data_IF_118202095475
#
_entry.id   IF_118202095475
#
_cell.length_a   1.000
_cell.length_b   1.000
_cell.length_c   1.000
_cell.angle_alpha   90.00
_cell.angle_beta   90.00
_cell.angle_gamma   90.00
#
_symmetry.space_group_name_H-M   'P 1'
#
loop_
_entity.id
_entity.type
_entity.pdbx_description
1 polymer ?
#
# COMPACT_ATOMS: atom_id res chain seq x y z
N UNK A 1 -1.36 -1.33 19.84
CA UNK A 1 -2.49 -1.04 19.48
C UNK A 1 -2.97 -1.13 18.15
N UNK A 2 -2.17 0.16 17.65
CA UNK A 2 -1.99 0.58 16.09
C UNK A 2 -1.54 -0.74 15.33
N UNK A 3 -0.09 -1.03 16.05
CA UNK A 3 0.53 -2.67 15.10
C UNK A 3 0.22 -3.23 15.32
N UNK A 4 -0.68 -3.56 16.44
CA UNK A 4 -1.49 -4.82 16.52
C UNK A 4 -2.91 -4.76 15.44
N UNK A 5 -4.00 -3.97 15.33
CA UNK A 5 -4.26 -3.41 14.21
C UNK A 5 -4.12 -3.90 12.56
N UNK A 6 -2.63 -2.72 12.42
CA UNK A 6 -2.19 -3.04 11.04
C UNK A 6 -1.61 -4.68 10.95
N UNK A 7 -0.73 -5.47 11.91
CA UNK A 7 -0.51 -6.88 11.85
C UNK A 7 -2.32 -7.84 11.74
N UNK A 8 -3.01 -7.59 12.65
CA UNK A 8 -4.38 -8.15 12.11
C UNK A 8 -4.88 -8.27 10.40
N UNK A 9 -4.83 -7.13 10.36
CA UNK A 9 -5.12 -6.54 8.85
C UNK A 9 -4.16 -7.11 7.56
N UNK A 10 -3.11 -7.42 7.73
CA UNK A 10 -2.31 -7.75 6.95
C UNK A 10 -2.51 -9.61 6.88
N UNK A 11 -2.54 -10.10 8.26
CA UNK A 11 -2.81 -11.29 8.03
C UNK A 11 -4.05 -11.36 7.08
N UNK A 12 -5.03 -11.04 7.51
CA UNK A 12 -6.85 -11.10 7.01
C UNK A 12 -6.79 -11.05 5.45
N UNK A 13 -5.59 -10.31 4.63
CA UNK A 13 -5.18 -10.15 3.02
C UNK A 13 -3.93 -11.50 2.84
N UNK A 14 -3.67 -12.06 3.82
CA UNK A 14 -2.66 -13.11 3.18
C UNK A 14 -3.51 -14.15 2.99
N UNK A 15 -3.06 -14.76 1.62
CA UNK A 15 -3.89 -15.83 1.44
C UNK A 15 -3.05 -16.93 1.42
N UNK A 16 -3.92 -17.92 2.24
CA UNK A 16 -3.99 -18.98 2.91
C UNK A 16 -2.63 -20.25 2.63
N UNK A 17 -1.83 -20.43 2.85
CA UNK A 17 -1.22 -21.65 2.33
C UNK A 17 -1.46 -22.54 2.36
N UNK A 18 -0.82 -23.61 1.26
CA UNK A 18 -1.48 -24.88 0.96
C UNK A 18 -2.09 -26.18 2.24
N UNK A 19 -1.67 -25.56 3.64
CA UNK A 19 -1.87 -26.37 4.81
C UNK A 19 -2.82 -25.36 5.54
N UNK A 20 -3.65 -24.61 5.25
CA UNK A 20 -4.37 -23.20 5.93
C UNK A 20 -5.92 -23.60 5.48
N UNK A 21 -6.95 -24.50 6.37
CA UNK A 21 -8.34 -24.73 5.94
C UNK A 21 -8.80 -22.82 5.45
N UNK A 22 -8.36 -21.96 5.19
CA UNK A 22 -8.96 -21.10 4.53
C UNK A 22 -9.56 -20.77 3.53
N UNK A 23 -10.87 -20.62 3.27
CA UNK A 23 -11.12 -20.82 1.54
C UNK A 23 -10.43 -19.69 0.41
N UNK A 24 -10.03 -20.00 -0.77
CA UNK A 24 -9.24 -18.94 -1.38
C UNK A 24 -10.04 -17.55 -1.72
N UNK A 25 -10.91 -17.74 -1.81
CA UNK A 25 -12.27 -16.39 -1.87
C UNK A 25 -12.62 -15.09 -0.36
N UNK A 26 -12.07 -15.78 0.43
CA UNK A 26 -12.03 -14.92 2.01
C UNK A 26 -10.76 -13.48 2.09
N UNK A 27 -9.72 -13.90 1.28
CA UNK A 27 -8.52 -12.57 1.05
C UNK A 27 -9.36 -11.63 0.41
N UNK A 28 -10.24 -12.22 -0.63
CA UNK A 28 -10.88 -10.99 -1.81
C UNK A 28 -11.76 -10.23 -1.51
N UNK A 29 -12.50 -11.06 -0.39
CA UNK A 29 -13.63 -10.68 0.13
C UNK A 29 -13.15 -9.66 1.37
N UNK A 30 -12.13 -9.81 1.84
CA UNK A 30 -11.34 -9.07 2.62
C UNK A 30 -10.75 -7.80 2.23
N UNK A 31 -10.47 -7.58 0.83
CA UNK A 31 -9.87 -6.74 0.84
C UNK A 31 -10.83 -5.47 0.03
N UNK A 32 -12.01 -6.19 -0.64
CA UNK A 32 -13.29 -5.71 -1.48
C UNK A 32 -13.74 -4.77 -0.64
N UNK A 33 -13.59 -5.22 0.76
CA UNK A 33 -14.23 -4.73 2.25
C UNK A 33 -13.35 -3.49 2.95
N UNK A 34 -11.59 -3.81 2.85
CA UNK A 34 -11.16 -2.70 3.13
C UNK A 34 -11.14 -1.43 2.05
N UNK A 35 -11.58 -1.62 0.82
CA UNK A 35 -11.36 -0.49 -0.35
C UNK A 35 -12.59 0.39 -0.80
N UNK A 36 -13.55 -0.47 0.18
CA UNK A 36 -14.98 0.20 -0.22
C UNK A 36 -15.09 1.44 0.23
N UNK A 37 -14.53 1.58 1.49
CA UNK A 37 -14.60 2.88 2.36
C UNK A 37 -13.51 3.60 1.22
N UNK A 38 -13.99 4.78 1.05
CA UNK A 38 -13.06 5.58 0.18
C UNK A 38 -12.50 6.46 1.27
N UNK A 39 -12.77 6.29 2.26
CA UNK A 39 -12.19 6.82 3.84
C UNK A 39 -10.70 5.79 4.12
N UNK A 40 -10.32 4.53 4.19
CA UNK A 40 -9.78 3.59 4.88
C UNK A 40 -8.42 3.97 3.79
N UNK A 41 -8.59 3.93 2.49
CA UNK A 41 -7.19 4.20 1.62
C UNK A 41 -6.43 4.85 2.14
N UNK A 42 -7.66 6.63 2.46
CA UNK A 42 -6.93 7.95 3.19
C UNK A 42 -6.14 7.54 4.16
N UNK A 43 -6.82 6.77 5.19
CA UNK A 43 -6.04 6.50 6.32
C UNK A 43 -4.89 5.73 6.13
N UNK A 44 -5.21 4.89 5.33
CA UNK A 44 -3.58 4.01 5.37
C UNK A 44 -2.57 4.71 4.79
N UNK A 45 -2.61 5.29 3.83
CA UNK A 45 -2.07 6.80 3.27
C UNK A 45 -1.54 7.36 4.22
N UNK A 46 -2.36 8.48 5.44
CA UNK A 46 -1.64 8.90 6.43
C UNK A 46 -0.72 7.80 7.54
N UNK A 47 -1.03 6.76 7.54
CA UNK A 47 0.06 5.63 8.10
C UNK A 47 1.28 5.65 7.50
N UNK A 48 1.17 5.63 6.16
CA UNK A 48 2.66 5.00 5.69
C UNK A 48 4.02 5.56 6.33
N UNK A 49 3.46 7.24 6.55
CA UNK A 49 4.70 7.95 7.25
C UNK A 49 4.95 7.85 8.85
N UNK A 50 4.72 6.58 9.36
CA UNK A 50 4.83 6.82 10.84
C UNK A 50 5.94 6.51 11.84
N UNK A 51 6.46 7.43 12.93
CA UNK A 51 7.46 6.85 13.66
C UNK A 51 7.71 5.36 13.53
N UNK A 52 6.57 4.34 14.14
CA UNK A 52 6.75 3.51 14.01
C UNK A 52 7.35 2.53 12.71
N UNK A 53 8.58 1.84 12.63
CA UNK A 53 8.57 1.48 11.55
C UNK A 53 7.66 0.45 11.19
N UNK A 54 7.50 -0.62 12.02
CA UNK A 54 6.88 -1.82 11.73
C UNK A 54 5.39 -1.09 11.23
N UNK A 55 4.78 0.05 11.98
CA UNK A 55 3.66 0.37 11.39
C UNK A 55 3.56 0.82 9.79
N UNK A 56 4.58 1.30 9.58
CA UNK A 56 5.03 1.95 7.74
C UNK A 56 4.96 0.77 7.10
N UNK A 57 5.87 -0.31 7.55
CA UNK A 57 6.06 -1.25 6.75
C UNK A 57 4.79 -2.20 6.88
N UNK A 58 3.92 -2.53 7.37
CA UNK A 58 3.11 -3.34 7.57
C UNK A 58 1.79 -2.31 6.60
N UNK A 59 1.76 -1.07 6.71
CA UNK A 59 0.40 -0.35 5.82
C UNK A 59 1.20 -0.80 4.37
N UNK A 60 2.46 -0.48 3.95
CA UNK A 60 2.83 -0.83 2.69
C UNK A 60 2.67 -1.90 2.55
N UNK A 61 2.59 -3.30 3.15
CA UNK A 61 2.06 -4.54 2.62
C UNK A 61 0.80 -5.05 2.49
N UNK A 62 0.10 -4.31 3.39
CA UNK A 62 -1.12 -3.94 3.57
C UNK A 62 -1.80 -3.59 1.97
N UNK A 63 -0.92 -2.65 1.27
CA UNK A 63 -1.20 -1.86 -0.12
C UNK A 63 -0.85 -2.71 -1.36
N UNK A 64 0.11 -3.04 -1.07
CA UNK A 64 0.47 -4.42 -1.97
C UNK A 64 -0.64 -5.57 -2.27
N UNK A 65 -0.91 -5.93 -0.62
CA UNK A 65 -1.65 -6.95 -0.72
C UNK A 65 -2.88 -6.59 -1.47
N UNK A 66 -3.74 -5.38 -1.25
CA UNK A 66 -5.02 -4.64 -2.33
C UNK A 66 -4.74 -4.84 -3.15
N UNK A 67 -3.37 -4.48 -3.98
CA UNK A 67 -3.39 -4.22 -5.29
C UNK A 67 -3.39 -5.84 -6.16
N UNK A 68 -2.84 -6.64 -5.45
CA UNK A 68 -2.65 -8.60 -5.73
C UNK A 68 -3.96 -8.71 -5.93
N UNK A 69 -5.07 -8.61 -4.97
CA UNK A 69 -6.09 -8.73 -4.37
C UNK A 69 -7.53 -8.17 -5.57
N UNK A 70 -7.40 -8.31 -6.85
CA UNK A 70 -8.10 -7.30 -7.41
C UNK A 70 -8.39 -5.95 -7.18
N UNK A 71 -7.71 -5.47 -6.04
CA UNK A 71 -8.02 -4.15 -5.81
C UNK A 71 -7.63 -2.75 -6.49
N UNK A 72 -6.41 -3.19 -7.29
CA UNK A 72 -5.07 -2.09 -7.80
C UNK A 72 -6.28 -1.05 -8.09
N UNK A 73 -6.92 -0.87 -9.36
CA UNK A 73 -7.90 0.20 -10.03
C UNK A 73 -7.92 0.97 -8.87
N UNK A 74 -9.22 0.67 -8.06
CA UNK A 74 -9.51 0.83 -6.48
C UNK A 74 -8.77 2.12 -6.08
N UNK A 75 -7.46 1.35 -5.77
CA UNK A 75 -6.10 1.89 -4.86
C UNK A 75 -5.82 2.98 -5.43
N UNK A 76 -5.08 2.79 -6.85
CA UNK A 76 -4.93 3.46 -7.90
C UNK A 76 -5.92 5.19 -7.67
N UNK A 77 -7.13 4.90 -7.88
CA UNK A 77 -8.19 5.66 -8.09
C UNK A 77 -8.09 6.88 -6.67
N UNK A 78 -8.17 5.90 -5.38
CA UNK A 78 -8.23 6.53 -4.00
C UNK A 78 -7.03 6.86 -3.93
N UNK A 79 -5.89 6.47 -4.43
CA UNK A 79 -4.39 7.38 -3.90
C UNK A 79 -4.51 8.74 -4.78
N UNK A 80 -5.07 8.58 -5.81
CA UNK A 80 -5.07 9.90 -6.80
C UNK A 80 -6.24 10.54 -5.87
N UNK A 81 -7.41 10.51 -5.83
CA UNK A 81 -8.19 11.53 -5.12
C UNK A 81 -7.68 11.40 -3.56
N UNK A 82 -6.83 11.23 -2.73
CA UNK A 82 -6.31 11.75 -1.61
C UNK A 82 -4.49 12.34 -1.80
N UNK A 83 -4.63 12.55 -2.99
CA UNK A 83 -3.18 13.46 -3.33
C UNK A 83 -1.96 12.18 -2.47
N UNK A 84 -2.32 11.01 -2.89
CA UNK A 84 -1.37 10.22 -1.81
C UNK A 84 0.02 9.78 -2.74
N UNK A 85 -0.11 10.24 -3.66
CA UNK A 85 1.48 9.93 -4.55
C UNK A 85 2.94 10.90 -4.01
N UNK A 86 2.51 12.67 -3.54
CA UNK A 86 3.33 12.90 -2.66
C UNK A 86 3.56 12.44 -1.29
N UNK A 87 2.99 11.63 -0.66
CA UNK A 87 3.12 10.59 0.70
C UNK A 87 3.69 9.97 -0.19
N UNK A 88 3.60 9.06 -0.71
CA UNK A 88 4.78 8.14 -1.62
C UNK A 88 5.71 8.19 -1.65
N UNK A 89 6.10 9.71 -2.40
CA UNK A 89 7.34 9.83 -2.50
C UNK A 89 8.32 10.53 -1.08
N UNK A 90 7.43 10.73 0.01
CA UNK A 90 7.86 10.99 1.26
C UNK A 90 8.26 9.66 1.72
N UNK A 91 7.88 8.64 1.46
CA UNK A 91 8.00 7.15 1.89
C UNK A 91 9.62 6.57 1.11
N UNK A 92 9.47 7.25 -0.22
CA UNK A 92 10.63 6.79 -1.06
C UNK A 92 11.83 7.60 -0.71
N UNK A 93 11.96 8.86 0.20
CA UNK A 93 13.08 9.40 0.93
C UNK A 93 12.76 9.49 2.31
N UNK A 94 12.61 8.28 3.08
CA UNK A 94 12.46 7.88 4.18
C UNK A 94 14.04 7.12 4.40
N UNK A 95 14.72 8.09 5.55
CA UNK A 95 15.94 7.50 5.99
C UNK A 95 16.21 6.03 6.46
N UNK A 96 14.91 5.36 6.82
CA UNK A 96 14.66 4.27 7.33
C UNK A 96 14.55 3.14 6.36
N UNK A 97 15.87 2.34 5.93
CA UNK A 97 15.88 1.71 4.47
C UNK A 97 15.04 0.81 4.31
N UNK A 98 14.48 -0.07 5.29
CA UNK A 98 13.11 -0.69 5.57
C UNK A 98 12.06 -0.33 4.73
N UNK A 99 12.13 0.65 5.31
CA UNK A 99 10.86 1.52 5.42
C UNK A 99 10.65 1.83 3.50
N UNK A 100 11.86 2.08 3.33
CA UNK A 100 12.39 2.96 1.70
C UNK A 100 12.11 1.76 0.73
N UNK A 101 12.35 0.77 1.15
CA UNK A 101 12.46 -0.44 0.49
C UNK A 101 10.71 -1.20 -0.08
N UNK A 102 10.31 -0.85 1.02
CA UNK A 102 8.59 -0.94 0.98
C UNK A 102 7.85 -0.05 0.19
N UNK A 103 8.30 0.86 0.37
CA UNK A 103 7.89 2.16 -0.42
C UNK A 103 7.87 1.96 -1.98
N UNK A 104 8.96 1.41 -2.18
CA UNK A 104 9.51 1.30 -3.43
C UNK A 104 8.71 0.28 -4.26
N UNK A 105 8.37 -1.04 -3.85
CA UNK A 105 7.92 -2.07 -4.00
C UNK A 105 5.99 -1.59 -4.33
N UNK A 106 5.76 -1.07 -3.26
CA UNK A 106 4.44 -0.72 -3.56
C UNK A 106 4.42 0.59 -4.87
N UNK A 107 5.50 1.59 -4.78
CA UNK A 107 5.53 2.42 -6.00
C UNK A 107 5.22 1.98 -7.38
N UNK A 108 6.10 0.76 -7.39
CA UNK A 108 6.29 -0.03 -8.77
C UNK A 108 5.08 -0.78 -8.68
N UNK A 109 4.12 -0.91 -8.34
CA UNK A 109 2.75 -1.91 -8.23
C UNK A 109 1.57 -1.35 -8.10
N UNK A 110 2.17 0.44 -7.63
CA UNK A 110 0.96 1.24 -8.28
C UNK A 110 0.98 1.80 -9.45
N UNK A 111 2.41 1.97 -9.75
CA UNK A 111 2.49 2.61 -11.55
C UNK A 111 2.15 1.75 -12.62
N UNK A 112 1.48 0.33 -12.14
CA UNK A 112 1.63 -0.75 -12.98
C UNK A 112 -0.06 -0.22 -13.66
N UNK A 113 0.11 -0.11 -15.28
CA UNK A 113 -0.89 0.23 -16.11
C UNK A 113 -1.82 1.55 -15.58
N UNK A 114 -1.01 2.56 -15.30
CA UNK A 114 -1.41 4.06 -14.76
C UNK A 114 -0.78 4.96 -14.71
N UNK A 115 -0.92 5.56 -16.46
CA UNK A 115 -0.04 6.29 -16.64
C UNK A 115 -0.09 7.94 -16.02
N UNK A 116 -1.18 7.93 -15.26
CA UNK A 116 -1.59 9.39 -14.20
C UNK A 116 -0.65 9.20 -13.18
N UNK A 117 -0.10 8.26 -12.40
CA UNK A 117 0.37 7.58 -10.99
C UNK A 117 1.97 7.76 -11.75
N UNK A 118 2.11 7.32 -12.86
CA UNK A 118 3.42 7.08 -13.69
C UNK A 118 3.95 8.86 -14.11
N UNK A 119 3.08 9.62 -14.53
CA UNK A 119 3.44 10.74 -14.74
C UNK A 119 4.03 11.73 -13.59
N UNK A 120 2.60 11.86 -12.60
CA UNK A 120 2.85 12.48 -11.11
C UNK A 120 4.59 12.15 -10.67
N UNK A 121 4.36 11.00 -10.60
CA UNK A 121 6.19 10.39 -9.81
C UNK A 121 7.48 10.97 -10.52
N UNK A 122 7.07 10.61 -12.14
CA UNK A 122 7.87 11.59 -12.46
C UNK A 122 8.27 12.87 -12.50
N UNK A 123 7.29 13.38 -12.32
CA UNK A 123 7.77 15.23 -11.94
C UNK A 123 7.98 15.35 -10.61
N UNK A 124 7.57 14.27 -9.85
CA UNK A 124 7.95 14.42 -8.17
C UNK A 124 9.64 14.28 -7.70
N UNK A 125 10.66 14.37 -9.54
CA UNK A 125 12.11 13.92 -8.80
C UNK A 125 12.26 12.39 -8.36
N UNK A 126 11.26 11.33 -8.58
CA UNK A 126 11.06 10.02 -8.33
C UNK A 126 12.84 9.26 -8.59
N UNK A 127 13.23 9.78 -9.94
CA UNK A 127 14.25 9.49 -10.59
C UNK A 127 15.48 9.33 -9.82
N UNK A 128 15.70 10.75 -9.20
CA UNK A 128 16.56 11.54 -7.95
C UNK A 128 16.70 10.80 -6.88
N UNK A 129 15.56 9.68 -5.98
CA UNK A 129 15.55 9.09 -5.02
C UNK A 129 16.08 7.25 -5.38
N UNK A 130 15.98 6.87 -6.93
CA UNK A 130 16.48 5.77 -7.11
C UNK A 130 18.01 5.64 -7.69
N UNK A 131 18.51 6.56 -8.08
CA UNK A 131 19.65 6.90 -8.75
C UNK A 131 20.42 7.89 -7.71
#
# INVERSE_FOLDING_TARGET
>A
LLRDCTDVINNLLTPAGEEEEVPPHVPFANAEAVTKGPENVGILLEALAMQDVFVSISVCQIMQKLATLDQLRILQASVLAHRGVGRLMDVMRDSREYVRNEGLLLMISLCEFNQEIQKITAFDSAFECLF
#
